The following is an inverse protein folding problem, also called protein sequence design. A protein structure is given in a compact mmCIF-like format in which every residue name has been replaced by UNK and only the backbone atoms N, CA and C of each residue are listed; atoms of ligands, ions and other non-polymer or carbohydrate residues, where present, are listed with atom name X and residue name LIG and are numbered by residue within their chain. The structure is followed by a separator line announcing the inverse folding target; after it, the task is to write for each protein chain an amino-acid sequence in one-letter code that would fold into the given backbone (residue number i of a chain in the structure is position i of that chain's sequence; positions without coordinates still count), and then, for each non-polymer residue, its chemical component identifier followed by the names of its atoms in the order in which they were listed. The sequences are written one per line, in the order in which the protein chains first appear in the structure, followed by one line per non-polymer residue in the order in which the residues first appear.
data_IF_604542745657
#
_entry.id   IF_604542745657
#
_cell.length_a   1.000
_cell.length_b   1.000
_cell.length_c   1.000
_cell.angle_alpha   90.00
_cell.angle_beta   90.00
_cell.angle_gamma   90.00
#
_symmetry.space_group_name_H-M   'P 1'
#
loop_
_entity.id
_entity.type
_entity.pdbx_description
1 polymer ?
#
# COMPACT_ATOMS: atom_id res chain seq x y z
N UNK A 1 -18.34 11.62 9.38
CA UNK A 1 -19.23 10.65 9.12
C UNK A 1 -17.64 9.92 9.87
N UNK A 2 -17.95 9.18 11.51
CA UNK A 2 -16.87 8.84 11.73
C UNK A 2 -16.75 7.31 10.72
N UNK A 3 -15.55 6.88 10.74
CA UNK A 3 -14.75 5.56 10.30
C UNK A 3 -15.53 4.45 11.10
N UNK A 4 -16.58 3.57 10.88
CA UNK A 4 -16.82 2.68 11.98
C UNK A 4 -16.02 1.73 12.11
N UNK A 5 -14.96 1.43 12.37
CA UNK A 5 -14.74 -0.08 12.49
C UNK A 5 -15.62 -1.05 13.20
N UNK A 6 -15.91 -1.94 12.68
CA UNK A 6 -17.25 -2.79 12.99
C UNK A 6 -17.12 -3.34 14.50
N UNK A 7 -18.29 -3.22 15.46
CA UNK A 7 -18.54 -4.27 16.66
C UNK A 7 -17.70 -4.12 17.25
N UNK A 8 -16.52 -3.18 17.99
CA UNK A 8 -15.88 -3.06 19.20
C UNK A 8 -17.00 -3.34 20.54
N UNK A 9 -16.62 -4.58 20.81
CA UNK A 9 -17.39 -4.80 22.30
C UNK A 9 -16.91 -3.46 23.05
N UNK A 10 -17.85 -2.54 23.26
CA UNK A 10 -17.66 -1.64 23.60
C UNK A 10 -17.11 -1.09 25.34
N UNK A 11 -16.73 -2.68 25.84
CA UNK A 11 -16.72 -2.70 27.45
C UNK A 11 -15.64 -3.08 27.64
N UNK A 12 -14.39 -2.94 27.25
CA UNK A 12 -12.93 -3.09 27.24
C UNK A 12 -12.05 -2.48 26.75
N UNK A 13 -10.59 -2.58 27.44
CA UNK A 13 -9.65 -1.74 26.36
C UNK A 13 -9.05 -2.50 25.41
N UNK A 14 -9.65 -2.31 24.20
CA UNK A 14 -8.67 -2.79 23.13
C UNK A 14 -7.16 -2.75 23.49
N UNK A 15 -6.05 -4.01 23.73
CA UNK A 15 -4.86 -4.13 23.04
C UNK A 15 -4.48 -3.92 22.25
N UNK A 16 -3.18 -2.74 21.60
CA UNK A 16 -2.72 -2.64 20.93
C UNK A 16 -1.31 -2.75 20.55
N UNK A 17 -0.46 -3.74 19.91
CA UNK A 17 0.49 -3.83 19.93
C UNK A 17 1.25 -3.27 18.96
N UNK A 18 2.30 -2.59 19.56
CA UNK A 18 3.71 -1.35 18.92
C UNK A 18 4.73 -2.37 18.47
N UNK A 19 5.29 -2.83 17.45
CA UNK A 19 6.82 -3.23 17.30
C UNK A 19 7.52 -2.54 16.36
N UNK A 20 8.69 -2.60 16.14
CA UNK A 20 9.61 -1.42 15.73
C UNK A 20 10.57 -2.48 14.68
N UNK A 21 10.63 -2.30 13.82
CA UNK A 21 11.53 -2.96 12.86
C UNK A 21 12.42 -2.14 11.80
N UNK A 22 13.93 -2.67 11.61
CA UNK A 22 14.48 -1.66 10.78
C UNK A 22 13.97 -2.81 9.25
N UNK A 23 14.15 -1.76 7.82
CA UNK A 23 13.80 -2.07 6.89
C UNK A 23 14.96 -1.05 6.27
N UNK A 24 15.00 -1.70 5.00
CA UNK A 24 15.98 -1.15 3.61
C UNK A 24 15.13 0.06 3.25
N UNK A 25 14.25 0.96 3.73
CA UNK A 25 13.48 1.71 3.81
C UNK A 25 13.76 2.78 4.89
N UNK A 26 13.98 2.59 5.90
CA UNK A 26 14.51 3.13 7.32
C UNK A 26 13.33 2.50 7.99
N UNK A 27 13.21 2.86 9.34
CA UNK A 27 13.21 2.23 10.69
C UNK A 27 11.41 2.69 9.92
N UNK A 28 10.21 1.04 10.73
CA UNK A 28 8.68 1.55 10.51
C UNK A 28 7.95 0.79 11.99
N UNK A 29 6.99 1.21 12.13
CA UNK A 29 6.63 1.07 13.36
C UNK A 29 5.48 0.58 13.14
N UNK A 30 4.65 -0.31 12.99
CA UNK A 30 3.71 -1.18 13.27
C UNK A 30 2.45 -1.56 14.38
N UNK A 31 1.37 -1.10 14.16
CA UNK A 31 0.23 -1.37 14.94
C UNK A 31 -0.70 -2.15 14.56
N UNK A 32 -0.74 -3.32 15.46
CA UNK A 32 -1.70 -4.23 15.09
C UNK A 32 -2.24 -4.89 16.20
N UNK A 33 -3.74 -5.38 16.37
CA UNK A 33 -4.46 -6.13 17.63
C UNK A 33 -5.28 -7.41 17.09
N UNK A 34 -5.30 -7.99 17.83
CA UNK A 34 -6.56 -9.04 17.52
C UNK A 34 -7.26 -9.44 15.85
N UNK A 35 -7.89 -8.69 15.56
CA UNK A 35 -8.21 -8.18 14.28
C UNK A 35 -7.08 -8.24 12.56
N UNK A 36 -6.10 -7.58 13.36
CA UNK A 36 -5.25 -7.21 12.11
C UNK A 36 -4.25 -6.08 12.33
N UNK A 37 -3.54 -5.95 11.46
CA UNK A 37 -2.51 -4.53 11.39
C UNK A 37 -3.36 -3.15 11.24
N UNK A 38 -3.48 -2.29 11.86
CA UNK A 38 -4.12 -0.98 11.79
C UNK A 38 -3.67 0.13 11.48
N UNK A 39 -2.02 0.17 11.75
CA UNK A 39 -1.35 1.06 11.46
C UNK A 39 0.22 0.52 10.87
N UNK A 40 0.83 1.49 9.76
CA UNK A 40 2.17 1.07 9.42
C UNK A 40 2.53 2.54 9.29
N UNK A 41 4.28 3.20 10.00
CA UNK A 41 4.60 4.57 10.14
C UNK A 41 5.94 4.57 9.66
N UNK A 42 6.57 5.28 8.93
CA UNK A 42 7.51 5.44 8.81
C UNK A 42 8.24 6.55 10.03
N UNK A 43 9.90 5.85 10.55
CA UNK A 43 10.16 6.54 11.71
C UNK A 43 10.27 7.97 12.03
N UNK A 44 10.59 8.91 10.57
CA UNK A 44 9.87 10.38 10.07
C UNK A 44 8.54 10.56 10.75
N UNK A 45 7.72 9.79 10.85
CA UNK A 45 6.15 10.10 11.33
C UNK A 45 6.13 9.04 12.40
N UNK A 46 6.63 8.57 13.28
CA UNK A 46 6.64 7.89 14.26
C UNK A 46 5.37 8.75 14.97
N UNK A 47 5.62 10.15 15.46
CA UNK A 47 4.88 10.78 16.70
C UNK A 47 3.21 10.72 16.04
N UNK A 48 3.01 10.42 14.54
CA UNK A 48 1.65 10.13 13.54
C UNK A 48 1.19 9.38 14.67
N UNK A 49 1.75 8.35 14.56
CA UNK A 49 1.16 6.64 15.07
C UNK A 49 0.34 6.83 16.37
N UNK A 50 0.32 7.26 17.60
CA UNK A 50 -0.46 7.74 18.73
C UNK A 50 -1.86 8.40 18.24
N UNK A 51 -1.47 9.56 17.64
CA UNK A 51 -3.46 10.80 17.21
C UNK A 51 -4.12 9.78 16.12
N UNK A 52 -3.15 8.63 15.37
CA UNK A 52 -4.16 7.68 14.85
C UNK A 52 -4.61 6.88 15.74
N UNK A 53 -4.40 5.88 16.39
CA UNK A 53 -5.07 5.34 17.02
C UNK A 53 -5.98 5.56 17.61
N UNK A 54 -5.75 6.85 18.33
CA UNK A 54 -6.78 7.90 19.18
C UNK A 54 -8.33 7.81 18.18
N UNK A 55 -7.88 8.47 16.84
CA UNK A 55 -8.86 8.26 16.29
C UNK A 55 -9.75 7.40 15.55
N UNK A 56 -8.35 6.04 15.50
CA UNK A 56 -9.34 4.79 15.48
C UNK A 56 -9.87 4.11 16.36
N UNK A 57 -9.83 4.08 17.49
CA UNK A 57 -10.15 3.05 18.90
C UNK A 57 -10.80 3.94 19.75
N UNK A 58 -10.70 5.94 19.70
CA UNK A 58 -11.05 6.43 20.71
C UNK A 58 -10.21 6.58 21.76
N UNK A 59 -10.23 6.88 23.12
CA UNK A 59 -9.40 6.62 24.44
C UNK A 59 -9.32 5.46 24.46
N UNK A 60 -9.90 4.72 24.43
CA UNK A 60 -10.40 3.04 25.18
C UNK A 60 -9.19 1.97 24.50
N UNK A 61 -7.67 2.31 24.48
CA UNK A 61 -7.36 1.54 23.59
C UNK A 61 -5.89 1.60 24.78
N UNK A 62 -4.97 0.83 24.98
CA UNK A 62 -4.06 0.16 25.54
C UNK A 62 -2.57 -0.03 24.78
N UNK A 63 -1.57 0.66 24.44
CA UNK A 63 -0.59 0.45 23.92
C UNK A 63 0.47 -0.47 24.77
N UNK A 64 0.68 -2.23 24.28
CA UNK A 64 1.50 -2.93 24.50
C UNK A 64 2.43 -3.40 23.75
N UNK A 65 4.12 -3.63 23.93
CA UNK A 65 4.75 -3.93 22.63
C UNK A 65 4.95 -5.51 22.57
N UNK A 66 4.92 -5.53 21.42
CA UNK A 66 4.63 -6.71 20.49
C UNK A 66 4.41 -6.75 19.47
N UNK A 67 4.04 -8.19 18.60
CA UNK A 67 4.42 -8.33 17.10
C UNK A 67 3.34 -9.66 17.23
N UNK A 68 2.40 -10.16 17.57
CA UNK A 68 1.03 -11.38 17.59
C UNK A 68 0.80 -11.40 16.32
N UNK A 69 1.47 -10.48 15.16
CA UNK A 69 0.75 -11.36 13.80
C UNK A 69 2.40 -11.66 13.03
N UNK A 70 3.41 -11.50 13.65
CA UNK A 70 5.03 -11.49 13.02
C UNK A 70 4.94 -10.66 12.02
N UNK A 71 4.47 -9.34 11.84
CA UNK A 71 4.70 -8.67 11.04
C UNK A 71 6.07 -8.03 10.79
N UNK A 72 6.45 -7.64 11.80
CA UNK A 72 8.57 -7.62 11.72
C UNK A 72 8.86 -8.84 10.86
N UNK A 73 8.77 -10.30 11.50
CA UNK A 73 9.14 -11.21 10.36
C UNK A 73 8.88 -11.10 8.89
N UNK A 74 7.58 -11.10 8.42
CA UNK A 74 7.22 -10.92 7.10
C UNK A 74 7.56 -9.79 6.66
N UNK A 75 7.37 -8.70 7.12
CA UNK A 75 8.48 -7.62 6.79
C UNK A 75 9.74 -7.72 6.05
N UNK A 76 10.98 -8.31 6.96
CA UNK A 76 11.94 -8.86 7.09
C UNK A 76 12.43 -9.72 5.30
N UNK A 77 11.14 -10.75 5.64
CA UNK A 77 11.02 -11.56 4.25
C UNK A 77 10.46 -11.18 3.08
N UNK A 78 9.50 -9.95 3.04
CA UNK A 78 9.40 -9.12 1.96
C UNK A 78 10.46 -8.56 1.23
N UNK A 79 11.18 -7.53 1.90
CA UNK A 79 12.01 -7.12 1.92
C UNK A 79 13.83 -8.26 1.23
N UNK A 80 13.59 -9.55 1.84
CA UNK A 80 14.29 -10.50 1.07
C UNK A 80 14.09 -11.08 0.04
N UNK A 81 12.63 -10.47 -0.65
CA UNK A 81 12.50 -10.87 -1.98
C UNK A 81 11.30 -11.92 -1.80
N UNK A 82 11.27 -12.52 -1.17
CA UNK A 82 9.96 -13.03 -0.66
C UNK A 82 8.80 -12.46 -0.54
N UNK A 83 7.79 -12.74 -2.71
CA UNK A 83 6.71 -11.62 -2.84
C UNK A 83 5.70 -11.58 -1.81
N UNK A 84 5.43 -12.65 -1.59
CA UNK A 84 4.18 -13.68 -0.36
C UNK A 84 4.31 -12.96 0.63
N UNK A 85 5.34 -13.11 0.66
CA UNK A 85 5.41 -12.63 2.81
C UNK A 85 4.51 -12.16 3.42
N UNK A 86 3.84 -11.01 3.15
CA UNK A 86 2.69 -10.08 3.45
C UNK A 86 1.57 -10.47 3.12
N UNK A 87 1.37 -11.65 2.24
CA UNK A 87 0.13 -12.44 2.01
C UNK A 87 -0.88 -12.71 3.30
N UNK A 88 -2.18 -12.54 3.00
CA UNK A 88 -3.20 -12.99 4.28
C UNK A 88 -2.87 -12.63 5.61
N UNK A 89 -2.15 -11.27 5.50
CA UNK A 89 -2.10 -10.39 6.66
C UNK A 89 -3.23 -9.65 6.48
N UNK A 90 -4.25 -9.78 7.61
CA UNK A 90 -5.46 -9.59 7.79
C UNK A 90 -5.20 -7.78 8.09
N UNK A 91 -5.87 -6.63 7.40
CA UNK A 91 -5.54 -5.26 7.75
C UNK A 91 -7.11 -4.80 8.54
N UNK A 92 -6.75 -4.18 9.52
CA UNK A 92 -8.05 -3.61 9.98
C UNK A 92 -7.82 -2.26 10.53
N UNK A 93 -7.63 -1.25 9.88
CA UNK A 93 -7.52 -0.04 9.88
C UNK A 93 -9.14 0.64 9.76
N UNK A 94 -9.18 1.25 10.36
CA UNK A 94 -10.84 2.22 9.76
C UNK A 94 -11.19 2.53 8.51
N UNK A 95 -11.92 2.23 8.11
CA UNK A 95 -12.18 2.80 6.56
C UNK A 95 -13.27 3.00 6.40
N UNK A 96 -13.56 4.77 5.48
CA UNK A 96 -15.01 4.65 4.74
C UNK A 96 -15.08 3.50 3.58
N UNK A 97 -16.83 3.26 3.70
CA UNK A 97 -17.05 1.87 2.63
C UNK A 97 -16.00 2.37 1.10
N UNK A 98 -16.29 3.27 0.31
CA UNK A 98 -14.68 3.59 -0.45
C UNK A 98 -13.86 3.33 -0.33
N UNK A 99 -13.10 4.04 0.99
CA UNK A 99 -11.22 3.45 0.99
C UNK A 99 -11.37 2.28 0.99
N UNK A 100 -12.00 1.60 2.11
CA UNK A 100 -12.15 -0.31 1.95
C UNK A 100 -12.20 -1.11 0.34
N UNK A 101 -13.18 -0.58 0.11
CA UNK A 101 -13.05 -0.71 -1.40
C UNK A 101 -11.56 -0.82 -2.85
N UNK A 102 -11.04 0.43 -2.24
CA UNK A 102 -10.28 0.61 -2.94
C UNK A 102 -9.10 0.41 -2.20
N UNK A 103 -8.95 0.10 -1.29
CA UNK A 103 -8.06 -0.50 -0.81
C UNK A 103 -7.69 -2.59 -0.97
N UNK A 104 -8.99 -2.97 -0.67
CA UNK A 104 -9.40 -4.50 -1.78
C UNK A 104 -8.10 -4.57 -2.98
N UNK A 105 -9.10 -3.62 -3.78
CA UNK A 105 -8.54 -3.94 -5.40
C UNK A 105 -7.10 -3.24 -5.47
N UNK A 106 -6.94 -2.33 -4.72
CA UNK A 106 -5.01 -2.24 -4.90
C UNK A 106 -4.31 -4.01 -4.20
N UNK A 107 -4.83 -4.32 -2.94
CA UNK A 107 -3.98 -5.73 -2.75
C UNK A 107 -4.34 -6.58 -3.61
N UNK A 108 -5.05 -6.68 -4.82
CA UNK A 108 -5.03 -7.64 -5.86
C UNK A 108 -4.30 -7.12 -6.79
N UNK A 109 -3.59 -6.46 -6.66
CA UNK A 109 -2.67 -5.98 -7.73
C UNK A 109 -1.12 -6.33 -7.37
N UNK A 110 -0.74 -7.52 -8.16
CA UNK A 110 0.39 -8.50 -7.90
C UNK A 110 1.82 -7.23 -7.61
N UNK A 111 3.05 -8.20 -6.79
CA UNK A 111 3.77 -8.01 -6.71
C UNK A 111 4.84 -7.73 -8.32
N UNK A 112 5.32 -6.62 -8.31
CA UNK A 112 6.14 -6.31 -9.47
C UNK A 112 5.22 -5.62 -10.39
N UNK A 113 3.87 -5.62 -10.44
CA UNK A 113 2.62 -4.94 -11.24
C UNK A 113 2.77 -3.56 -10.87
N UNK A 114 1.79 -2.97 -11.63
CA UNK A 114 1.45 -1.41 -11.48
C UNK A 114 -0.19 -1.14 -12.35
N UNK A 115 -0.92 -0.59 -11.36
CA UNK A 115 -2.17 0.07 -12.41
C UNK A 115 -2.56 1.78 -11.94
N UNK A 116 -3.51 2.34 -12.35
CA UNK A 116 -3.82 3.85 -12.33
C UNK A 116 -4.36 3.99 -11.98
N UNK A 117 -4.44 5.02 -11.07
CA UNK A 117 -5.70 5.81 -10.47
C UNK A 117 -6.99 5.47 -11.26
N UNK A 118 -6.94 5.69 -12.84
CA UNK A 118 -7.91 5.82 -14.32
C UNK A 118 -8.64 4.60 -13.48
N UNK A 119 -7.75 3.39 -14.11
CA UNK A 119 -8.08 1.69 -14.07
C UNK A 119 -8.68 1.28 -12.95
N UNK A 120 -8.44 2.02 -11.63
CA UNK A 120 -9.08 1.48 -10.24
C UNK A 120 -10.61 2.29 -10.29
N UNK A 121 -10.22 3.31 -11.15
CA UNK A 121 -11.66 4.18 -11.30
C UNK A 121 -12.85 3.41 -11.84
N UNK A 122 -12.30 3.15 -13.16
CA UNK A 122 -13.11 2.23 -14.27
C UNK A 122 -13.90 1.06 -12.98
N UNK A 123 -12.93 0.46 -12.74
CA UNK A 123 -13.01 -0.93 -12.24
C UNK A 123 -14.42 -0.69 -11.36
N UNK A 124 -14.30 0.23 -10.58
CA UNK A 124 -15.01 0.77 -9.16
C UNK A 124 -16.11 1.51 -9.77
N UNK A 125 -17.03 1.29 -11.32
CA UNK A 125 -18.01 1.81 -11.97
C UNK A 125 -18.16 3.33 -12.16
N UNK A 126 -16.23 4.07 -11.81
CA UNK A 126 -16.60 5.33 -11.77
C UNK A 126 -15.43 6.32 -12.47
N UNK A 127 -15.34 6.08 -13.90
CA UNK A 127 -14.09 6.49 -14.48
C UNK A 127 -13.73 7.88 -14.31
N UNK A 128 -15.22 8.71 -13.48
CA UNK A 128 -14.71 10.35 -13.61
C UNK A 128 -13.85 10.24 -12.01
N UNK A 129 -13.86 9.58 -10.92
CA UNK A 129 -13.24 9.49 -9.59
C UNK A 129 -11.77 8.93 -9.46
N UNK A 130 -11.24 9.46 -10.13
CA UNK A 130 -9.44 9.14 -10.05
C UNK A 130 -9.09 10.40 -8.96
N UNK A 131 -9.71 11.47 -8.75
CA UNK A 131 -9.10 12.33 -7.62
C UNK A 131 -9.58 11.55 -5.67
N UNK A 132 -10.84 10.85 -5.77
CA UNK A 132 -11.41 10.37 -5.06
C UNK A 132 -10.70 9.18 -4.64
N UNK A 133 -9.76 8.04 -6.13
CA UNK A 133 -9.45 7.16 -5.42
C UNK A 133 -7.98 7.52 -5.28
N UNK A 134 -7.23 8.65 -5.47
CA UNK A 134 -6.09 9.05 -5.20
C UNK A 134 -6.19 9.55 -3.39
N UNK A 135 -7.48 9.90 -2.84
CA UNK A 135 -7.55 10.72 -1.89
C UNK A 135 -7.14 9.30 -0.50
N UNK A 136 -8.48 8.21 -1.17
CA UNK A 136 -8.30 7.00 -0.66
C UNK A 136 -7.01 6.22 -0.24
N UNK A 137 -6.06 6.55 -1.33
CA UNK A 137 -4.46 5.94 -1.53
C UNK A 137 -3.92 6.86 -0.91
N UNK A 138 -3.92 8.11 -0.58
CA UNK A 138 -3.14 8.95 0.07
C UNK A 138 -3.83 8.85 1.51
N UNK A 139 -4.57 8.50 1.91
CA UNK A 139 -5.03 8.16 3.36
C UNK A 139 -5.03 6.85 4.29
N UNK A 140 -4.29 5.87 3.35
CA UNK A 140 -3.81 4.80 3.46
C UNK A 140 -2.93 4.50 4.88
N UNK A 141 -3.44 3.75 5.84
CA UNK A 141 -2.82 4.06 7.13
C UNK A 141 -1.74 2.65 7.74
N UNK A 142 -1.71 1.64 6.49
CA UNK A 142 -1.06 1.03 6.47
C UNK A 142 -0.19 0.30 5.32
N UNK A 143 0.79 1.15 4.47
CA UNK A 143 1.42 1.46 3.28
C UNK A 143 2.50 -0.03 3.14
N UNK A 144 3.01 -0.22 2.02
CA UNK A 144 3.10 -1.74 2.10
C UNK A 144 2.36 -2.78 2.04
N UNK A 145 1.65 -2.83 3.05
CA UNK A 145 0.40 -4.25 3.40
C UNK A 145 -0.87 -3.82 2.30
N UNK A 146 -1.21 -2.39 2.17
CA UNK A 146 -2.10 -2.11 1.58
C UNK A 146 -1.14 -1.65 -0.12
N UNK A 147 -0.93 -1.93 -0.97
CA UNK A 147 0.43 -1.46 -1.80
C UNK A 147 -0.23 -0.71 -2.24
N UNK A 148 0.07 0.40 -2.25
CA UNK A 148 -0.61 1.87 -2.53
C UNK A 148 0.38 2.66 -4.01
N UNK A 149 1.75 1.83 -3.38
CA UNK A 149 2.38 1.94 -4.40
C UNK A 149 2.96 1.83 -5.87
N UNK A 150 2.16 0.31 -5.70
CA UNK A 150 1.60 -0.11 -7.33
C UNK A 150 0.65 0.75 -8.06
N UNK A 151 0.18 1.86 -7.54
CA UNK A 151 -0.81 2.78 -7.84
C UNK A 151 0.19 3.97 -8.67
N UNK A 152 -0.46 4.45 -9.77
CA UNK A 152 0.29 5.18 -10.74
C UNK A 152 -0.52 6.43 -11.55
N UNK A 153 0.16 7.22 -11.85
CA UNK A 153 -0.60 8.42 -12.79
C UNK A 153 -0.53 7.77 -14.28
N UNK A 154 -1.62 7.88 -15.17
CA UNK A 154 -1.39 7.30 -16.47
C UNK A 154 -0.58 8.04 -17.45
N UNK A 155 0.02 9.24 -16.73
CA UNK A 155 0.95 9.89 -17.91
C UNK A 155 2.27 9.27 -17.33
N UNK A 156 2.51 8.28 -16.41
CA UNK A 156 4.02 7.77 -15.81
C UNK A 156 4.06 8.49 -14.57
N UNK A 157 3.53 9.20 -13.91
CA UNK A 157 4.21 9.79 -13.06
C UNK A 157 3.63 8.98 -11.25
N UNK A 158 4.62 9.12 -10.51
CA UNK A 158 4.16 8.72 -9.78
C UNK A 158 3.41 8.77 -8.93
N UNK A 159 3.25 10.26 -8.32
CA UNK A 159 2.02 10.28 -7.36
C UNK A 159 2.40 10.58 -6.48
N UNK A 160 1.57 10.98 -5.42
CA UNK A 160 1.69 10.60 -3.69
C UNK A 160 1.88 9.45 -3.30
N UNK A 161 2.23 9.43 -2.29
CA UNK A 161 2.61 8.35 -1.01
C UNK A 161 2.48 8.27 0.13
N UNK A 162 2.26 8.02 1.07
CA UNK A 162 2.47 8.44 2.51
C UNK A 162 3.96 8.55 3.51
N UNK A 163 4.83 7.20 2.46
CA UNK A 163 5.99 7.91 3.13
C UNK A 163 6.42 8.51 2.44
N UNK A 164 6.31 9.06 1.33
CA UNK A 164 6.77 10.00 0.39
C UNK A 164 7.27 9.82 -1.30
N UNK A 165 7.35 10.16 -2.08
CA UNK A 165 8.03 9.56 -3.62
C UNK A 165 9.04 9.03 -3.16
N UNK A 166 9.85 9.15 -2.48
CA UNK A 166 11.16 8.25 -2.51
C UNK A 166 11.10 6.75 -2.20
N UNK A 167 10.17 6.74 -1.35
CA UNK A 167 9.69 5.01 -0.31
C UNK A 167 9.09 4.65 -1.57
N UNK A 168 8.07 5.59 -2.07
CA UNK A 168 7.42 4.46 -3.36
C UNK A 168 7.96 4.07 -4.55
N UNK A 169 9.36 5.05 -4.97
CA UNK A 169 10.30 4.53 -5.86
C UNK A 169 11.06 3.92 -5.64
N UNK A 170 11.33 3.41 -3.99
CA UNK A 170 12.12 2.59 -3.53
C UNK A 170 11.51 1.44 -3.84
N UNK A 171 10.30 1.19 -2.87
CA UNK A 171 9.15 -0.25 -3.15
C UNK A 171 8.92 -0.70 -4.75
N UNK A 172 8.62 0.25 -5.42
CA UNK A 172 8.40 -0.01 -6.96
C UNK A 172 10.01 -0.74 -7.61
N UNK A 173 10.82 0.08 -7.36
CA UNK A 173 12.39 -0.64 -7.48
C UNK A 173 12.25 -1.79 -6.91
N UNK A 174 12.20 -2.64 -5.52
CA UNK A 174 12.22 -3.59 -5.00
C UNK A 174 11.61 -5.03 -5.59
N UNK A 175 9.88 -4.28 -5.72
CA UNK A 175 9.52 -5.14 -6.45
C UNK A 175 9.42 -5.62 -7.94
N UNK A 176 11.05 -4.75 -8.73
CA UNK A 176 11.06 -5.08 -9.86
C UNK A 176 9.81 -4.86 -10.71
N UNK A 177 8.47 -3.77 -10.43
CA UNK A 177 8.18 -3.34 -11.17
C UNK A 177 8.30 -1.88 -12.37
N UNK A 178 9.47 -1.24 -12.29
CA UNK A 178 9.95 -0.30 -12.81
C UNK A 178 11.11 -0.48 -12.89
N UNK A 179 11.95 -0.69 -14.05
CA UNK A 179 13.53 -0.45 -14.43
C UNK A 179 14.53 0.34 -14.04
N UNK A 180 15.49 0.47 -13.17
CA UNK A 180 15.84 1.63 -12.31
C UNK A 180 15.92 2.04 -12.83
N UNK A 181 16.57 2.80 -14.14
CA UNK A 181 17.15 3.63 -15.21
C UNK A 181 16.02 4.47 -15.78
N UNK A 182 14.72 3.81 -15.73
CA UNK A 182 13.58 4.56 -16.23
C UNK A 182 12.74 5.76 -14.99
N UNK A 183 12.93 5.47 -13.94
CA UNK A 183 12.63 6.12 -12.85
C UNK A 183 13.00 7.75 -12.62
N UNK A 184 14.04 8.06 -13.36
CA UNK A 184 14.40 9.32 -13.41
C UNK A 184 13.70 10.08 -15.19
N UNK A 185 13.79 9.21 -15.89
CA UNK A 185 13.34 8.99 -17.49
C UNK A 185 11.61 8.85 -17.22
N UNK A 186 11.12 9.82 -16.73
CA UNK A 186 9.15 9.83 -16.72
C UNK A 186 8.94 10.12 -18.25
N UNK A 187 9.82 10.21 -19.21
CA UNK A 187 9.36 10.15 -20.30
C UNK A 187 9.29 9.05 -21.18
N UNK A 188 10.09 8.30 -21.05
CA UNK A 188 9.64 6.68 -21.66
C UNK A 188 8.94 6.28 -20.41
N UNK A 189 8.38 6.17 -19.41
CA UNK A 189 7.25 5.77 -18.86
C UNK A 189 6.05 5.79 -19.44
N UNK A 190 5.64 7.24 -19.70
CA UNK A 190 4.79 8.16 -20.05
C UNK A 190 4.31 7.52 -21.67
N UNK A 191 5.03 7.07 -22.61
CA UNK A 191 5.36 6.67 -23.90
C UNK A 191 5.18 4.93 -23.61
N UNK A 192 5.09 4.47 -22.84
CA UNK A 192 4.90 2.83 -22.42
C UNK A 192 3.12 2.72 -22.01
N UNK A 193 3.18 4.06 -21.30
CA UNK A 193 1.45 4.11 -20.57
C UNK A 193 0.69 4.55 -21.86
N UNK A 194 1.00 5.37 -22.09
CA UNK A 194 0.58 5.95 -23.67
C UNK A 194 0.06 4.72 -24.72
N UNK A 195 0.81 3.95 -24.79
CA UNK A 195 1.18 2.73 -25.31
C UNK A 195 -0.10 1.57 -25.38
N UNK A 196 -0.12 1.63 -24.18
CA UNK A 196 -0.94 0.73 -23.47
C UNK A 196 -2.54 1.22 -23.29
N UNK A 197 -2.82 2.51 -23.23
CA UNK A 197 -4.23 3.02 -23.29
C UNK A 197 -4.52 2.89 -24.73
N UNK A 198 -3.79 3.59 -26.05
CA UNK A 198 -4.05 3.05 -27.00
C UNK A 198 -4.10 1.57 -27.55
N UNK A 199 -3.49 0.50 -27.27
CA UNK A 199 -3.83 -0.59 -27.39
C UNK A 199 -4.42 -1.42 -26.92
N UNK A 200 -5.80 -0.53 -25.58
CA UNK A 200 -6.71 -0.92 -24.92
C UNK A 200 -7.87 -0.16 -26.34
N UNK A 201 -7.53 -0.02 -27.24
CA UNK A 201 -8.81 0.63 -27.99
C UNK A 201 -9.15 -0.36 -28.99
N UNK A 202 -7.69 -1.19 -29.34
CA UNK A 202 -7.60 -2.75 -30.15
C UNK A 202 -7.45 -3.78 -29.53
N UNK A 203 -8.24 -4.74 -29.79
CA UNK A 203 -8.95 -6.40 -28.83
C UNK A 203 -7.46 -6.67 -29.18
N UNK A 204 -6.76 -6.97 -30.41
CA UNK A 204 -5.61 -7.71 -31.23
C UNK A 204 -4.35 -7.35 -30.44
N UNK A 205 -3.94 -6.14 -29.64
CA UNK A 205 -2.66 -5.95 -29.19
C UNK A 205 -2.61 -6.34 -27.68
N UNK A 206 -2.42 -7.23 -27.28
CA UNK A 206 -1.71 -7.52 -25.94
C UNK A 206 -0.54 -7.65 -25.47
N UNK A 207 0.07 -6.80 -25.42
CA UNK A 207 1.14 -6.59 -24.99
C UNK A 207 1.37 -6.75 -23.69
N UNK A 208 2.25 -7.80 -23.74
CA UNK A 208 2.92 -8.69 -22.16
C UNK A 208 3.71 -7.28 -21.54
N UNK A 209 2.96 -7.46 -20.49
CA UNK A 209 4.19 -6.69 -19.65
C UNK A 209 5.02 -7.55 -18.83
N UNK A 210 5.96 -7.63 -19.38
CA UNK A 210 7.82 -8.60 -18.77
C UNK A 210 7.95 -8.46 -17.49
N UNK A 211 7.23 -9.67 -17.18
CA UNK A 211 7.37 -9.90 -15.43
C UNK A 211 9.09 -10.25 -15.49
N UNK A 212 9.87 -9.86 -14.96
CA UNK A 212 11.41 -9.49 -14.95
C UNK A 212 11.43 -10.41 -14.04
N UNK A 213 12.32 -11.67 -14.07
CA UNK A 213 12.73 -12.58 -12.83
C UNK A 213 13.24 -11.68 -11.72
N UNK A 214 13.01 -12.31 -10.42
CA UNK A 214 13.56 -11.78 -9.28
C UNK A 214 15.04 -12.45 -9.58
N UNK A 215 16.08 -11.15 -9.30
CA UNK A 215 17.41 -11.68 -9.64
C UNK A 215 17.69 -11.78 -7.88
N UNK A 216 17.56 -13.56 -7.89
CA UNK A 216 18.47 -14.10 -7.05
C UNK A 216 20.01 -13.88 -6.88
N UNK A 217 20.21 -12.89 -6.02
CA UNK A 217 21.90 -13.16 -6.50
C UNK A 217 22.02 -14.04 -5.55
N UNK A 218 23.23 -14.86 -6.11
CA UNK A 218 24.49 -15.79 -5.53
C UNK A 218 25.05 -14.80 -4.50
#
# INVERSE_FOLDING_TARGET
MTPVLGDYDHGGTTAVHVTRTDTPLGVVHVASFAQGVCALVFDDRAEGLEPRLRRAFGPFFRLDEGDPLDVAGRLCDYFAGRADALAGLPVAAPATPMQRRVWDMVREVPVGEVTTYAALAERMGMPRAQRAVGVCLASNPVPILVPCHRVIAASGGLGSHPGGVGVKAALLRHEGAVPVHDLCAARTMRQRLAARDRARMDPRDTVELVSLPLAVGS
#
